data_IF_817041025363
#
_entry.id   IF_817041025363
#
_cell.length_a   1.000
_cell.length_b   1.000
_cell.length_c   1.000
_cell.angle_alpha   90.00
_cell.angle_beta   90.00
_cell.angle_gamma   90.00
#
_symmetry.space_group_name_H-M   'P 1'
#
loop_
_entity.id
_entity.type
_entity.pdbx_description
1 polymer ?
#
# COMPACT_ATOMS: atom_id res chain seq x y z
N UNK A 1 6.14 17.47 25.95
CA UNK A 1 6.07 16.78 27.06
C UNK A 1 5.29 16.59 27.84
N UNK A 2 4.27 17.46 27.62
CA UNK A 2 2.71 17.88 28.19
C UNK A 2 1.99 16.64 27.60
N UNK A 3 2.02 16.24 26.73
CA UNK A 3 0.80 15.47 25.77
C UNK A 3 1.46 13.93 26.17
N UNK A 4 2.68 13.29 26.48
CA UNK A 4 3.38 12.10 27.51
C UNK A 4 3.05 11.90 28.45
N UNK A 5 2.63 13.35 29.34
CA UNK A 5 2.70 13.06 30.57
C UNK A 5 1.15 12.92 30.81
N UNK A 6 0.27 13.38 30.14
CA UNK A 6 -1.12 13.29 30.00
C UNK A 6 -1.42 11.99 29.53
N UNK A 7 -1.12 11.64 28.56
CA UNK A 7 -1.45 10.24 27.38
C UNK A 7 -1.08 8.90 28.80
N UNK A 8 -0.12 9.22 29.66
CA UNK A 8 0.15 8.27 30.45
C UNK A 8 -0.64 8.12 31.74
N UNK A 9 -0.82 9.15 32.26
CA UNK A 9 -1.56 9.42 33.03
C UNK A 9 -3.38 8.67 32.89
N UNK A 10 -3.84 9.57 31.64
CA UNK A 10 -5.37 8.57 31.17
C UNK A 10 -4.94 7.26 31.12
N UNK A 11 -3.96 6.64 30.11
CA UNK A 11 -4.17 5.33 30.48
C UNK A 11 -3.66 4.30 31.55
N UNK A 12 -2.70 4.68 32.38
CA UNK A 12 -3.41 4.01 33.55
C UNK A 12 -4.24 4.67 34.26
N UNK A 13 -5.13 5.25 34.31
CA UNK A 13 -6.39 5.90 35.12
C UNK A 13 -7.20 4.67 34.10
N UNK A 14 -7.22 4.49 33.15
CA UNK A 14 -8.00 3.30 31.99
C UNK A 14 -7.61 2.11 32.13
N UNK A 15 -6.48 1.84 32.68
CA UNK A 15 -6.25 0.43 33.40
C UNK A 15 -6.90 0.19 34.37
N UNK A 16 -6.14 1.23 35.80
CA UNK A 16 -7.47 1.10 37.09
C UNK A 16 -8.93 0.84 36.90
N UNK A 17 -9.38 1.65 36.14
CA UNK A 17 -11.19 1.66 36.03
C UNK A 17 -11.30 0.09 35.47
N UNK A 18 -10.57 0.01 34.82
CA UNK A 18 -10.77 -1.42 33.60
C UNK A 18 -10.92 -2.91 34.70
N UNK A 19 -9.64 -2.54 35.08
CA UNK A 19 -9.11 -3.60 36.59
C UNK A 19 -10.18 -4.00 37.24
N UNK A 20 -11.12 -2.58 37.85
CA UNK A 20 -11.96 -2.62 39.26
C UNK A 20 -13.55 -3.05 38.49
N UNK A 21 -13.64 -2.79 36.96
CA UNK A 21 -14.86 -2.88 36.58
C UNK A 21 -15.16 -4.05 35.32
N UNK A 22 -14.20 -4.94 34.77
CA UNK A 22 -14.15 -5.57 34.46
C UNK A 22 -12.95 -6.70 34.27
N UNK A 23 -12.92 -6.94 35.35
CA UNK A 23 -11.37 -8.08 36.04
C UNK A 23 -11.56 -9.25 35.51
N UNK A 24 -12.23 -9.73 34.67
CA UNK A 24 -12.57 -10.70 34.29
C UNK A 24 -11.94 -10.97 32.64
N UNK A 25 -12.09 -9.60 32.12
CA UNK A 25 -11.35 -9.10 30.83
C UNK A 25 -10.18 -8.14 30.24
N UNK A 26 -10.05 -7.73 31.73
CA UNK A 26 -8.82 -6.70 31.08
C UNK A 26 -7.66 -7.14 32.74
N UNK A 27 -7.23 -8.33 31.69
CA UNK A 27 -5.75 -9.04 33.05
C UNK A 27 -4.51 -7.85 32.81
N UNK A 28 -4.07 -7.48 32.27
CA UNK A 28 -3.18 -5.91 31.90
C UNK A 28 -2.83 -5.49 33.17
N UNK A 29 -1.97 -5.03 34.04
CA UNK A 29 -2.51 -4.39 35.36
C UNK A 29 -2.37 -3.06 35.27
N UNK A 30 -2.23 -2.06 35.91
CA UNK A 30 -1.72 -0.75 35.62
C UNK A 30 -0.09 -0.61 35.71
N UNK A 31 0.77 -1.58 36.97
CA UNK A 31 1.84 -2.04 37.22
C UNK A 31 2.65 -2.98 36.09
N UNK A 32 2.08 -3.65 35.73
CA UNK A 32 2.76 -4.49 33.73
C UNK A 32 3.14 -3.06 32.72
N UNK A 33 1.95 -1.82 33.09
CA UNK A 33 2.08 -0.61 31.94
C UNK A 33 3.46 0.29 32.74
N UNK A 34 3.59 0.63 33.78
CA UNK A 34 4.21 1.27 34.53
C UNK A 34 5.88 0.38 34.27
N UNK A 35 6.14 -0.82 34.45
CA UNK A 35 6.82 -1.21 34.31
C UNK A 35 7.28 -1.08 32.60
N UNK A 36 6.59 -1.04 31.56
CA UNK A 36 6.82 -0.83 30.10
C UNK A 36 7.50 0.59 30.31
N UNK A 37 6.54 1.73 30.32
CA UNK A 37 7.10 2.72 30.71
C UNK A 37 8.20 3.38 31.24
N UNK A 38 9.30 2.46 32.80
CA UNK A 38 10.17 2.11 33.25
C UNK A 38 11.53 2.14 32.22
N UNK A 39 11.03 0.63 31.63
CA UNK A 39 11.76 0.44 30.98
C UNK A 39 12.26 1.62 29.36
N UNK A 40 10.93 1.92 28.76
CA UNK A 40 11.09 2.65 27.56
C UNK A 40 12.00 3.94 28.26
N UNK A 41 11.88 4.66 29.47
CA UNK A 41 12.30 6.05 30.00
C UNK A 41 13.90 5.48 30.49
N UNK A 42 14.46 4.61 30.40
CA UNK A 42 15.75 3.95 30.63
C UNK A 42 16.48 3.86 29.54
N UNK A 43 15.47 3.27 28.63
CA UNK A 43 16.24 3.46 27.09
C UNK A 43 16.29 5.19 26.65
N UNK A 44 15.65 5.83 27.05
CA UNK A 44 15.81 6.93 26.03
C UNK A 44 16.69 7.83 27.37
N UNK A 45 16.81 7.78 28.54
CA UNK A 45 17.80 8.36 29.24
C UNK A 45 19.50 7.36 28.76
N UNK A 46 19.64 6.22 28.40
CA UNK A 46 20.64 5.74 28.31
C UNK A 46 21.47 5.98 26.55
N UNK A 47 20.38 6.27 25.39
CA UNK A 47 20.30 5.84 24.40
C UNK A 47 19.90 7.30 23.21
N UNK A 48 18.89 8.69 24.28
CA UNK A 48 18.44 9.57 23.90
C UNK A 48 17.96 8.99 22.14
N UNK A 49 18.51 10.03 21.63
CA UNK A 49 17.75 10.03 20.50
C UNK A 49 17.47 8.71 19.17
N UNK A 50 18.70 7.90 19.84
CA UNK A 50 18.61 6.64 19.22
C UNK A 50 18.26 5.46 19.96
N UNK A 51 17.16 5.67 21.02
CA UNK A 51 16.24 5.21 21.68
C UNK A 51 15.07 4.74 20.72
N UNK A 52 14.35 5.91 19.88
CA UNK A 52 13.33 5.53 18.73
C UNK A 52 14.01 4.52 18.11
N UNK A 53 14.93 4.22 17.54
CA UNK A 53 15.52 3.43 16.73
C UNK A 53 15.31 1.72 16.74
N UNK A 54 14.77 1.80 18.67
CA UNK A 54 14.61 0.53 19.08
C UNK A 54 13.18 0.55 19.30
N UNK A 55 12.12 2.11 20.06
CA UNK A 55 11.23 1.84 20.42
C UNK A 55 10.23 1.56 19.22
N UNK A 56 10.81 1.68 17.90
CA UNK A 56 9.98 1.74 16.77
C UNK A 56 9.23 0.37 16.36
N UNK A 57 9.83 -0.57 17.00
CA UNK A 57 9.84 -2.08 16.98
C UNK A 57 8.64 -2.89 17.54
N UNK A 58 8.61 -1.30 19.06
CA UNK A 58 7.66 -2.17 19.40
C UNK A 58 6.65 -2.58 19.27
N UNK A 59 5.75 -1.90 18.20
CA UNK A 59 4.63 -2.10 17.77
C UNK A 59 4.74 -3.25 16.53
N UNK A 60 5.51 -3.39 15.89
CA UNK A 60 5.73 -4.57 15.34
C UNK A 60 6.02 -6.12 16.19
N UNK A 61 6.70 -6.44 17.22
CA UNK A 61 6.82 -6.78 18.22
C UNK A 61 5.93 -7.53 18.93
N UNK A 62 4.85 -6.35 19.38
CA UNK A 62 2.69 -6.83 19.75
C UNK A 62 3.17 -7.39 19.05
N UNK A 63 2.46 -7.20 17.42
CA UNK A 63 1.89 -7.85 16.67
C UNK A 63 2.35 -9.34 16.35
N UNK A 64 3.82 -9.63 16.21
CA UNK A 64 4.67 -10.30 16.02
C UNK A 64 4.20 -11.71 17.74
N UNK A 65 3.97 -11.02 18.17
CA UNK A 65 3.84 -11.93 19.40
C UNK A 65 2.14 -12.22 19.17
N UNK A 66 1.54 -11.54 18.61
CA UNK A 66 -0.14 -11.48 18.69
C UNK A 66 -0.17 -12.66 17.47
N UNK A 67 0.63 -12.98 16.37
CA UNK A 67 0.19 -13.72 15.62
C UNK A 67 1.20 -14.58 15.59
N UNK A 68 2.30 -15.16 16.52
CA UNK A 68 3.04 -16.24 17.07
C UNK A 68 1.86 -17.32 17.70
N UNK A 69 1.19 -16.74 18.45
CA UNK A 69 -0.12 -17.36 19.23
C UNK A 69 -1.81 -17.84 18.42
N UNK A 70 -1.29 -16.91 17.42
CA UNK A 70 -2.67 -17.50 16.37
C UNK A 70 -2.48 -17.76 15.15
N UNK A 71 -0.93 -17.99 14.71
CA UNK A 71 -0.87 -18.73 13.27
C UNK A 71 -0.59 -20.15 13.35
N UNK A 72 -2.04 -20.54 12.99
CA UNK A 72 -1.86 -22.48 13.00
C UNK A 72 -0.89 -22.46 11.53
N UNK A 73 -0.73 -21.77 10.50
CA UNK A 73 -0.37 -22.34 9.22
C UNK A 73 1.29 -21.80 9.01
N UNK A 74 1.62 -20.92 10.19
CA UNK A 74 3.50 -20.46 9.84
C UNK A 74 3.27 -19.98 8.55
N UNK A 75 2.29 -18.87 8.77
CA UNK A 75 2.54 -17.61 7.76
C UNK A 75 3.43 -16.95 7.63
N UNK A 76 3.53 -15.82 8.51
CA UNK A 76 4.14 -14.31 9.16
C UNK A 76 5.07 -15.42 9.86
N UNK A 77 6.11 -16.28 9.57
CA UNK A 77 7.19 -16.89 10.21
C UNK A 77 8.52 -15.59 9.80
N UNK A 78 8.19 -15.37 8.48
CA UNK A 78 9.40 -14.22 7.45
C UNK A 78 9.04 -13.11 8.43
N UNK A 79 8.04 -13.00 8.38
CA UNK A 79 7.63 -11.02 9.14
C UNK A 79 8.39 -11.30 10.86
N UNK A 80 7.91 -12.69 11.56
CA UNK A 80 8.50 -12.38 13.31
C UNK A 80 10.33 -12.86 12.83
N UNK A 81 10.74 -13.52 11.85
CA UNK A 81 12.43 -13.46 11.97
C UNK A 81 12.77 -12.14 11.46
N UNK A 82 12.19 -11.38 10.96
CA UNK A 82 12.21 -10.13 10.08
C UNK A 82 12.80 -8.82 10.78
N UNK A 83 11.31 -9.01 11.78
CA UNK A 83 11.60 -8.09 13.50
C UNK A 83 12.91 -8.02 13.84
N UNK A 84 13.73 -9.52 13.79
CA UNK A 84 15.02 -9.64 14.57
C UNK A 84 15.97 -8.88 13.44
N UNK A 85 15.63 -8.65 12.25
CA UNK A 85 17.18 -8.35 10.89
C UNK A 85 16.34 -6.86 10.46
N UNK A 86 16.71 -5.85 10.65
CA UNK A 86 16.08 -5.19 9.86
C UNK A 86 17.78 -4.07 9.60
N UNK A 87 18.55 -3.99 8.19
CA UNK A 87 18.82 -2.95 7.69
C UNK A 87 19.09 -3.69 6.12
N UNK A 88 19.10 -3.06 5.16
CA UNK A 88 19.57 -2.54 3.66
C UNK A 88 18.53 -3.01 2.38
N UNK A 89 17.57 -1.91 1.99
CA UNK A 89 16.82 -2.36 0.83
C UNK A 89 16.09 -0.77 0.85
N UNK A 90 17.20 0.25 0.14
CA UNK A 90 16.80 1.80 0.45
C UNK A 90 17.41 2.46 -1.01
N UNK A 91 18.30 2.00 -1.79
CA UNK A 91 18.65 2.68 -2.69
C UNK A 91 19.36 2.15 -3.79
N UNK A 92 18.14 1.51 -4.29
CA UNK A 92 18.46 0.62 -5.94
C UNK A 92 17.51 1.43 -7.02
N UNK A 93 18.98 1.57 -8.40
CA UNK A 93 18.11 2.06 -9.25
C UNK A 93 16.82 1.00 -9.71
N UNK A 94 15.79 1.55 -9.88
CA UNK A 94 14.77 0.91 -10.42
C UNK A 94 14.28 0.72 -12.10
N UNK A 95 15.02 -0.58 -12.64
CA UNK A 95 14.56 -0.44 -14.07
C UNK A 95 12.96 -1.43 -13.73
N UNK A 96 12.11 -0.66 -14.67
CA UNK A 96 10.60 -1.43 -14.75
C UNK A 96 10.47 -1.80 -16.18
N UNK A 97 10.00 -3.39 -15.86
CA UNK A 97 9.50 -3.89 -16.50
C UNK A 97 8.59 -3.79 -18.02
N UNK A 98 8.51 -3.11 -18.56
CA UNK A 98 7.41 -2.77 -19.37
C UNK A 98 6.64 -3.48 -20.01
N UNK A 99 6.66 -5.14 -20.16
CA UNK A 99 6.02 -5.70 -20.46
C UNK A 99 5.02 -5.53 -19.27
N UNK A 100 5.27 -5.98 -18.06
CA UNK A 100 4.55 -5.73 -16.95
C UNK A 100 3.76 -4.78 -17.03
N UNK A 101 3.72 -3.49 -17.27
CA UNK A 101 3.69 -2.16 -17.10
C UNK A 101 2.27 -2.24 -18.32
N UNK A 102 2.77 -2.85 -19.19
CA UNK A 102 1.78 -3.01 -20.29
C UNK A 102 0.25 -3.96 -20.16
N UNK A 103 0.55 -4.89 -19.25
CA UNK A 103 -0.43 -5.99 -18.95
C UNK A 103 -1.02 -5.53 -17.76
N UNK A 104 -0.12 -4.37 -16.66
CA UNK A 104 -1.01 -3.67 -15.97
C UNK A 104 -2.50 -2.81 -16.56
N UNK A 105 -1.55 -1.66 -17.29
CA UNK A 105 -2.65 -1.04 -18.29
C UNK A 105 -3.59 -1.60 -18.76
N UNK A 106 -3.20 -2.78 -19.33
CA UNK A 106 -4.13 -3.76 -20.10
C UNK A 106 -5.50 -4.16 -18.74
N UNK A 107 -5.53 -4.58 -17.79
CA UNK A 107 -6.46 -5.27 -16.73
C UNK A 107 -7.03 -3.62 -16.33
N UNK A 108 -6.70 -2.47 -16.08
CA UNK A 108 -6.94 -1.25 -15.95
C UNK A 108 -8.19 -0.46 -17.34
N UNK A 109 -7.49 -1.04 -18.48
CA UNK A 109 -8.71 -0.34 -19.19
C UNK A 109 -9.65 -1.98 -19.26
N UNK A 110 -9.46 -3.18 -19.55
CA UNK A 110 -10.74 -4.25 -19.48
C UNK A 110 -11.79 -3.69 -18.36
N UNK A 111 -11.00 -3.33 -16.99
CA UNK A 111 -11.95 -3.09 -15.77
C UNK A 111 -12.80 -1.32 -16.17
N UNK A 112 -12.13 -0.73 -16.58
CA UNK A 112 -12.94 0.28 -16.80
C UNK A 112 -13.78 0.17 -17.75
N UNK A 113 -13.66 -0.54 -19.24
CA UNK A 113 -14.60 -0.83 -20.50
C UNK A 113 -15.72 -1.47 -19.89
N UNK A 114 -15.48 -2.63 -18.87
CA UNK A 114 -17.03 -3.54 -17.94
C UNK A 114 -17.74 -2.82 -17.61
N UNK A 115 -16.75 -1.99 -16.54
CA UNK A 115 -18.14 -1.03 -15.51
C UNK A 115 -18.72 0.22 -16.21
N UNK A 116 -18.11 0.79 -16.77
CA UNK A 116 -18.42 1.88 -17.94
C UNK A 116 -19.60 1.24 -18.92
N UNK A 117 -19.60 -0.32 -19.40
CA UNK A 117 -20.61 -0.85 -20.40
C UNK A 117 -22.08 -1.15 -19.08
N UNK A 118 -21.61 -1.09 -17.75
CA UNK A 118 -22.76 -1.76 -16.77
C UNK A 118 -23.55 -0.58 -16.58
N UNK A 119 -22.49 0.77 -16.22
CA UNK A 119 -23.56 1.55 -15.86
C UNK A 119 -23.88 2.71 -17.24
N UNK A 120 -23.38 2.27 -18.61
CA UNK A 120 -24.30 3.63 -19.32
C UNK A 120 -24.45 2.65 -20.39
N UNK A 121 -24.76 1.59 -20.76
CA UNK A 121 -25.38 0.62 -21.37
C UNK A 121 -25.31 0.63 -22.76
N UNK A 122 -23.51 1.04 -22.95
CA UNK A 122 -22.53 1.69 -24.01
C UNK A 122 -21.28 1.08 -23.70
N UNK A 123 -20.96 0.85 -24.99
CA UNK A 123 -18.68 0.97 -25.22
C UNK A 123 -18.70 2.50 -24.48
N UNK A 124 -17.33 2.71 -23.63
CA UNK A 124 -16.58 3.76 -24.13
C UNK A 124 -15.89 4.23 -25.00
N UNK A 125 -15.74 5.46 -25.32
CA UNK A 125 -14.86 6.23 -26.78
C UNK A 125 -13.41 5.49 -26.61
N UNK A 126 -13.18 4.87 -27.33
CA UNK A 126 -11.93 4.11 -27.70
C UNK A 126 -11.16 4.07 -28.97
N UNK A 127 -9.66 3.73 -28.94
CA UNK A 127 -9.12 3.82 -30.05
C UNK A 127 -8.29 2.45 -30.17
N UNK A 128 -7.46 2.19 -31.35
CA UNK A 128 -6.89 0.87 -31.33
C UNK A 128 -5.51 0.67 -31.94
N UNK A 129 -4.82 0.47 -31.79
CA UNK A 129 -3.55 -0.32 -32.42
C UNK A 129 -3.74 -0.78 -33.59
N UNK A 130 -4.70 -2.01 -33.67
CA UNK A 130 -4.51 -2.93 -34.74
C UNK A 130 -5.68 -3.25 -34.75
N UNK A 131 -6.61 -2.28 -35.26
CA UNK A 131 -8.02 -2.80 -35.15
C UNK A 131 -8.73 -4.18 -35.78
N UNK A 132 -8.06 -4.40 -37.03
CA UNK A 132 -8.85 -5.54 -37.73
C UNK A 132 -8.37 -6.71 -37.26
N UNK A 133 -6.83 -6.93 -36.68
CA UNK A 133 -6.90 -8.43 -35.85
C UNK A 133 -7.13 -8.26 -34.67
N UNK A 134 -7.82 -7.07 -33.91
CA UNK A 134 -8.09 -7.00 -32.25
C UNK A 134 -9.70 -7.65 -32.29
N UNK A 135 -9.44 -8.59 -31.30
CA UNK A 135 -11.19 -9.16 -31.30
C UNK A 135 -12.14 -8.37 -30.47
N UNK A 136 -11.61 -7.28 -29.67
CA UNK A 136 -12.05 -5.92 -28.53
C UNK A 136 -12.80 -5.14 -29.87
N UNK A 137 -11.45 -4.85 -30.80
CA UNK A 137 -11.82 -3.55 -32.09
C UNK A 137 -13.34 -4.18 -32.72
N UNK A 138 -13.70 -5.22 -32.89
CA UNK A 138 -14.75 -6.04 -33.74
C UNK A 138 -16.12 -6.00 -32.95
N UNK A 139 -15.59 -6.10 -31.69
CA UNK A 139 -16.79 -6.32 -30.40
C UNK A 139 -17.42 -4.93 -30.53
N UNK A 140 -16.55 -3.69 -30.19
CA UNK A 140 -16.12 -2.59 -30.37
C UNK A 140 -17.40 -1.58 -31.62
N UNK A 141 -17.03 -2.28 -32.70
CA UNK A 141 -17.38 -1.52 -33.92
C UNK A 141 -18.68 -2.29 -34.17
N UNK A 142 -18.98 -3.37 -33.97
CA UNK A 142 -20.24 -4.73 -33.80
C UNK A 142 -21.33 -3.86 -32.93
N UNK A 143 -21.06 -2.91 -31.62
CA UNK A 143 -21.58 -2.44 -30.47
C UNK A 143 -22.01 -3.53 -29.30
N UNK A 144 -21.24 -4.74 -29.78
CA UNK A 144 -21.77 -6.16 -29.13
C UNK A 144 -21.09 -6.05 -27.62
N UNK A 145 -22.38 -6.44 -26.62
CA UNK A 145 -22.13 -6.30 -25.10
C UNK A 145 -22.15 -7.73 -24.64
N UNK A 146 -22.69 -8.62 -25.20
CA UNK A 146 -23.42 -9.74 -24.72
C UNK A 146 -21.79 -10.71 -24.56
N UNK A 147 -20.61 -9.84 -24.38
CA UNK A 147 -19.47 -10.79 -24.26
C UNK A 147 -19.11 -10.51 -22.89
N UNK A 148 -19.94 -9.63 -22.17
CA UNK A 148 -19.22 -9.21 -20.63
C UNK A 148 -20.00 -10.50 -19.74
N UNK A 149 -21.26 -11.22 -20.78
CA UNK A 149 -21.89 -12.15 -19.28
C UNK A 149 -21.57 -13.52 -19.90
N UNK A 150 -20.60 -13.79 -20.37
CA UNK A 150 -19.72 -14.86 -21.38
C UNK A 150 -19.11 -15.44 -20.62
N UNK A 151 -17.82 -15.10 -19.89
CA UNK A 151 -16.31 -15.20 -19.45
C UNK A 151 -15.63 -15.54 -20.73
N UNK A 152 -15.80 -14.90 -22.14
CA UNK A 152 -14.67 -14.93 -23.31
C UNK A 152 -13.61 -14.12 -22.95
N UNK A 153 -12.93 -14.49 -22.02
CA UNK A 153 -11.28 -14.06 -21.43
C UNK A 153 -10.75 -13.76 -23.02
N UNK A 154 -11.09 -12.50 -23.87
CA UNK A 154 -10.00 -11.74 -24.36
C UNK A 154 -8.56 -11.73 -23.65
N UNK A 155 -7.95 -12.25 -23.91
CA UNK A 155 -6.40 -12.18 -23.92
C UNK A 155 -6.12 -11.18 -23.54
N UNK A 156 -5.05 -10.32 -22.23
CA UNK A 156 -4.76 -9.17 -21.92
C UNK A 156 -3.74 -8.82 -23.08
N UNK A 157 -3.55 -9.41 -23.74
CA UNK A 157 -2.63 -9.00 -25.09
C UNK A 157 -3.31 -8.02 -25.98
N UNK A 158 -4.82 -8.31 -26.06
CA UNK A 158 -6.03 -7.41 -26.53
C UNK A 158 -6.53 -6.38 -26.62
N UNK A 159 -6.45 -6.36 -25.27
CA UNK A 159 -6.74 -5.49 -24.19
C UNK A 159 -5.64 -4.25 -24.25
N UNK A 160 -3.91 -4.80 -24.42
CA UNK A 160 -3.68 -3.73 -24.24
C UNK A 160 -3.12 -3.05 -25.20
N UNK A 161 -3.84 -3.14 -26.81
CA UNK A 161 -3.88 -2.70 -27.88
C UNK A 161 -4.73 -1.46 -27.86
N UNK A 162 -6.25 -1.43 -26.99
CA UNK A 162 -6.66 -0.49 -26.83
C UNK A 162 -6.61 0.46 -25.78
N UNK A 163 -7.01 1.71 -26.37
CA UNK A 163 -6.66 3.22 -25.92
C UNK A 163 -7.82 3.88 -25.55
N UNK A 164 -8.09 4.41 -24.23
CA UNK A 164 -9.20 5.06 -23.56
C UNK A 164 -9.44 6.69 -24.11
N UNK A 165 -10.16 6.70 -24.79
CA UNK A 165 -10.15 7.94 -25.57
C UNK A 165 -11.28 9.11 -24.30
N UNK A 166 -11.20 10.20 -24.54
CA UNK A 166 -11.92 11.40 -23.40
C UNK A 166 -13.36 10.67 -23.43
N UNK A 167 -13.52 10.31 -22.09
CA UNK A 167 -15.46 9.98 -21.83
C UNK A 167 -15.97 10.54 -21.08
N UNK A 168 -15.31 11.59 -19.94
CA UNK A 168 -15.78 12.78 -18.99
C UNK A 168 -15.85 13.60 -19.31
N UNK A 169 -16.67 14.48 -19.11
CA UNK A 169 -16.20 15.61 -19.01
C UNK A 169 -15.62 16.43 -17.59
N UNK A 170 -14.52 17.05 -17.34
CA UNK A 170 -14.22 17.49 -16.16
C UNK A 170 -15.42 18.63 -15.90
N UNK A 171 -16.34 18.65 -15.00
CA UNK A 171 -17.01 19.52 -14.42
C UNK A 171 -15.81 21.02 -13.77
N UNK A 172 -15.41 22.15 -14.12
CA UNK A 172 -14.58 23.34 -13.89
C UNK A 172 -15.80 23.85 -12.76
N UNK A 173 -16.46 23.23 -11.37
CA UNK A 173 -17.13 24.01 -10.83
C UNK A 173 -15.99 24.60 -10.05
N UNK A 174 -16.19 26.02 -9.80
CA UNK A 174 -15.70 27.54 -9.75
C UNK A 174 -15.29 26.91 -8.04
N UNK A 175 -16.22 26.51 -7.04
CA UNK A 175 -16.47 26.56 -5.83
C UNK A 175 -15.31 26.52 -5.34
N UNK A 176 -14.48 27.56 -4.57
CA UNK A 176 -13.34 28.04 -3.64
C UNK A 176 -13.08 26.69 -2.91
N UNK A 177 -13.90 26.35 -2.20
CA UNK A 177 -14.28 25.38 -0.99
C UNK A 177 -13.29 24.69 -1.39
N UNK A 178 -13.42 23.45 -2.67
CA UNK A 178 -13.40 22.54 -3.44
C UNK A 178 -11.93 22.38 -3.05
N UNK A 179 -11.28 23.83 -3.67
CA UNK A 179 -9.63 23.96 -4.26
C UNK A 179 -8.95 24.79 -3.00
N UNK A 180 -9.42 25.22 -1.96
CA UNK A 180 -9.04 26.16 -0.97
C UNK A 180 -9.36 25.29 0.55
N UNK A 181 -7.82 25.19 1.13
CA UNK A 181 -7.69 24.68 2.39
C UNK A 181 -6.88 25.05 3.18
N UNK A 182 -7.23 25.49 4.56
CA UNK A 182 -5.98 25.92 5.22
C UNK A 182 -4.79 25.12 5.40
N UNK A 183 -4.16 25.18 4.24
CA UNK A 183 -2.58 24.42 4.03
C UNK A 183 -1.84 25.32 3.59
N UNK A 184 -0.71 25.16 3.87
CA UNK A 184 0.81 26.25 3.66
C UNK A 184 0.91 25.82 2.19
N UNK A 185 1.54 26.46 1.58
CA UNK A 185 1.86 26.68 -0.22
C UNK A 185 3.14 27.04 0.00
N UNK A 186 4.33 26.45 -0.69
CA UNK A 186 5.55 27.37 -0.97
C UNK A 186 5.73 28.29 -1.55
N UNK A 187 6.67 29.40 -1.19
CA UNK A 187 6.68 30.31 -2.02
C UNK A 187 7.43 30.44 -3.69
N UNK A 188 6.75 30.98 -4.71
CA UNK A 188 7.59 30.97 -5.47
C UNK A 188 9.24 30.71 -6.23
N UNK A 189 9.67 30.16 -6.43
CA UNK A 189 11.30 29.92 -6.49
C UNK A 189 12.27 31.28 -6.45
N UNK A 190 11.59 32.60 -7.00
CA UNK A 190 12.08 33.87 -7.05
C UNK A 190 12.25 34.45 -5.36
N UNK A 191 11.51 33.63 -4.19
CA UNK A 191 11.21 34.25 -3.37
C UNK A 191 11.90 33.31 -2.35
N UNK A 192 12.17 32.28 -2.78
CA UNK A 192 12.06 31.17 -1.46
C UNK A 192 13.30 31.04 -0.36
N UNK A 193 14.44 31.91 -0.65
CA UNK A 193 14.76 32.64 0.12
C UNK A 193 14.85 33.49 1.32
N UNK A 194 13.51 33.73 0.99
CA UNK A 194 12.99 34.05 2.30
C UNK A 194 12.38 33.55 2.78
N UNK A 195 12.36 32.04 3.31
CA UNK A 195 11.53 31.25 4.40
C UNK A 195 12.79 30.34 4.37
N UNK A 196 13.66 29.99 4.41
CA UNK A 196 14.81 29.20 4.58
C UNK A 196 16.20 30.19 5.22
N UNK A 197 16.77 29.78 6.06
CA UNK A 197 17.84 30.11 6.56
C UNK A 197 19.30 29.98 5.62
N UNK A 198 19.58 31.21 4.81
CA UNK A 198 21.15 30.81 4.71
C UNK A 198 22.01 29.88 4.79
N UNK A 199 22.23 29.83 6.06
CA UNK A 199 23.13 29.36 7.32
C UNK A 199 23.05 27.60 6.66
N UNK A 200 21.54 26.90 6.31
CA UNK A 200 21.58 25.69 6.10
C UNK A 200 21.77 25.14 4.33
N UNK A 201 22.01 26.40 4.01
CA UNK A 201 22.21 26.70 1.94
C UNK A 201 23.88 26.43 1.86
N UNK A 202 25.01 25.06 1.66
CA UNK A 202 25.80 24.99 1.56
C UNK A 202 26.09 25.32 0.17
N UNK A 203 27.48 26.25 0.01
CA UNK A 203 27.41 26.69 -1.02
C UNK A 203 26.51 28.06 -1.86
N UNK A 204 25.58 28.31 -1.06
CA UNK A 204 25.10 29.35 -1.96
C UNK A 204 25.79 30.91 -1.72
N UNK A 205 25.37 31.62 -2.79
CA UNK A 205 25.67 32.85 -2.98
C UNK A 205 25.15 33.97 -3.49
N UNK A 206 25.18 35.40 -3.48
CA UNK A 206 24.19 36.04 -4.45
C UNK A 206 23.71 35.33 -5.85
N UNK A 207 25.16 35.14 -6.52
CA UNK A 207 24.62 34.40 -8.12
C UNK A 207 24.80 33.62 -8.40
N UNK A 208 24.77 32.33 -7.41
CA UNK A 208 23.82 31.28 -7.83
C UNK A 208 22.36 30.85 -7.24
N UNK A 209 22.14 32.29 -6.54
CA UNK A 209 20.53 31.96 -5.91
C UNK A 209 19.44 31.59 -6.55
N UNK A 210 19.29 31.37 -7.72
CA UNK A 210 18.44 30.76 -8.27
C UNK A 210 18.78 29.38 -8.71
N UNK A 211 19.88 29.33 -8.47
CA UNK A 211 20.35 27.28 -8.90
C UNK A 211 21.41 27.49 -8.22
N UNK A 212 20.93 27.13 -6.75
CA UNK A 212 22.24 26.50 -5.88
C UNK A 212 23.07 25.34 -6.00
N UNK A 213 24.18 25.11 -5.36
CA UNK A 213 24.88 23.75 -5.68
C UNK A 213 23.62 22.98 -5.23
N UNK A 214 23.43 21.33 -5.23
CA UNK A 214 23.08 20.54 -5.30
C UNK A 214 24.21 19.72 -3.31
N UNK A 215 23.19 19.85 -2.76
CA UNK A 215 23.75 19.30 -1.46
C UNK A 215 22.91 17.92 -0.93
N UNK A 216 23.09 18.12 0.44
CA UNK A 216 22.19 17.06 1.70
C UNK A 216 21.12 17.49 1.60
N UNK A 217 20.74 19.07 1.50
CA UNK A 217 19.29 19.66 1.74
C UNK A 217 18.57 20.45 0.82
N UNK A 218 19.40 20.08 -0.47
CA UNK A 218 18.98 20.66 -2.05
C UNK A 218 19.74 19.74 -2.96
N UNK A 219 18.38 19.01 -3.92
CA UNK A 219 19.05 18.34 -5.17
C UNK A 219 18.08 18.60 -5.94
N UNK A 220 18.12 18.05 -7.31
CA UNK A 220 17.70 18.34 -8.75
C UNK A 220 17.36 16.95 -9.65
N UNK A 221 15.76 17.36 -10.19
CA UNK A 221 15.86 16.48 -11.13
C UNK A 221 15.20 14.64 -10.32
N UNK A 222 14.75 15.19 -8.93
CA UNK A 222 14.14 14.07 -8.35
C UNK A 222 13.06 13.71 -9.50
N UNK A 223 13.03 12.29 -9.62
CA UNK A 223 11.96 11.35 -10.09
C UNK A 223 10.80 10.76 -8.75
N UNK A 224 11.41 11.12 -7.78
CA UNK A 224 10.63 10.52 -6.60
C UNK A 224 9.05 10.71 -6.30
N UNK A 225 8.38 9.84 -6.01
CA UNK A 225 6.39 10.26 -5.37
C UNK A 225 6.91 10.92 -4.19
N UNK A 226 6.33 12.29 -3.95
CA UNK A 226 6.04 12.76 -2.16
C UNK A 226 5.09 12.70 -2.12
N UNK A 227 4.57 12.47 -0.52
CA UNK A 227 3.75 11.82 0.39
C UNK A 227 2.38 13.20 -0.20
N UNK A 228 1.21 12.51 -0.04
CA UNK A 228 0.08 13.41 -0.40
C UNK A 228 0.20 13.31 -1.97
N UNK A 229 1.12 13.62 -2.86
CA UNK A 229 0.84 13.97 -4.12
C UNK A 229 -0.06 12.19 -5.03
N UNK A 230 -0.95 13.12 -5.79
CA UNK A 230 -1.27 11.79 -6.72
C UNK A 230 -1.31 10.42 -5.92
N UNK A 231 -1.72 10.53 -4.54
CA UNK A 231 -1.81 9.21 -3.99
C UNK A 231 -3.55 8.94 -4.39
N UNK A 232 -4.06 8.50 -5.08
CA UNK A 232 -5.27 7.68 -5.60
C UNK A 232 -4.50 7.38 -7.12
N UNK A 233 -4.01 8.40 -7.69
CA UNK A 233 -3.13 7.37 -9.25
C UNK A 233 -1.98 6.60 -8.32
N UNK A 234 -1.25 6.94 -7.63
CA UNK A 234 -0.82 5.40 -7.03
C UNK A 234 -1.53 4.44 -6.80
N UNK A 235 -2.55 4.41 -6.08
CA UNK A 235 -3.52 3.23 -5.33
C UNK A 235 -3.85 2.84 -6.74
N UNK A 236 -4.25 3.82 -7.76
CA UNK A 236 -5.17 2.79 -9.33
C UNK A 236 -4.04 2.32 -9.87
N UNK A 237 -2.69 2.22 -9.81
CA UNK A 237 -1.41 1.71 -10.38
C UNK A 237 -1.34 0.33 -9.15
N UNK A 238 -1.18 0.28 -7.94
CA UNK A 238 -1.46 -0.78 -7.06
C UNK A 238 -2.78 -1.44 -7.51
N UNK A 239 -4.00 -1.09 -7.67
CA UNK A 239 -5.36 -1.87 -8.05
C UNK A 239 -4.92 -2.82 -9.50
N UNK A 240 -4.44 -1.75 -10.92
CA UNK A 240 -4.09 -2.53 -11.75
C UNK A 240 -2.92 -4.11 -11.48
N UNK A 241 -1.67 -3.57 -10.66
CA UNK A 241 -1.16 -4.53 -10.33
C UNK A 241 -1.24 -5.69 -9.29
N UNK A 242 -2.67 -5.63 -9.05
CA UNK A 242 -3.62 -6.75 -8.34
C UNK A 242 -4.57 -7.63 -8.91
N UNK A 243 -5.12 -7.08 -9.74
CA UNK A 243 -5.92 -7.31 -11.34
C UNK A 243 -4.54 -8.09 -11.87
N UNK A 244 -3.72 -7.61 -12.10
CA UNK A 244 -2.47 -8.74 -12.97
C UNK A 244 -2.31 -10.17 -12.31
N UNK A 245 -2.28 -9.78 -11.05
CA UNK A 245 -2.04 -11.40 -10.39
C UNK A 245 -3.09 -12.18 -10.07
N UNK A 246 -4.39 -11.30 -10.31
CA UNK A 246 -5.41 -12.07 -9.79
C UNK A 246 -5.79 -12.95 -11.06
N UNK A 247 -5.19 -12.18 -12.29
CA UNK A 247 -5.36 -12.92 -13.83
C UNK A 247 -4.63 -14.11 -13.74
N UNK A 248 -2.90 -14.38 -13.02
CA UNK A 248 -2.18 -14.80 -13.37
C UNK A 248 -2.40 -15.99 -12.57
N UNK A 249 -2.98 -15.78 -11.33
CA UNK A 249 -3.28 -16.98 -9.90
C UNK A 249 -4.35 -18.07 -9.66
N UNK A 250 -5.36 -16.83 -10.47
CA UNK A 250 -6.69 -17.07 -10.34
C UNK A 250 -7.16 -16.93 -8.75
N UNK A 251 -6.59 -16.49 -7.82
CA UNK A 251 -6.81 -16.06 -6.84
C UNK A 251 -7.14 -14.46 -6.72
N UNK A 252 -8.72 -14.49 -6.54
CA UNK A 252 -9.01 -13.36 -6.10
C UNK A 252 -9.02 -12.69 -5.00
N UNK A 253 -9.01 -11.39 -5.30
CA UNK A 253 -7.45 -10.36 -4.21
C UNK A 253 -8.27 -9.41 -4.29
N UNK A 254 -9.22 -8.69 -2.83
CA UNK A 254 -9.56 -7.29 -2.32
C UNK A 254 -8.52 -6.87 -1.80
N UNK A 255 -8.50 -5.01 -2.37
CA UNK A 255 -7.35 -4.32 -1.43
C UNK A 255 -8.30 -2.99 -0.77
N UNK A 256 -7.80 -2.81 0.82
CA UNK A 256 -8.42 -1.86 1.42
C UNK A 256 -6.88 -1.23 1.91
N UNK A 257 -7.03 0.34 1.68
CA UNK A 257 -5.64 0.41 1.82
C UNK A 257 -5.99 2.46 2.21
N UNK A 258 -5.21 3.09 2.76
CA UNK A 258 -4.86 4.83 2.99
C UNK A 258 -3.38 4.62 2.76
N UNK A 259 -3.19 5.05 1.69
CA UNK A 259 -2.16 5.64 0.99
C UNK A 259 -0.49 4.79 1.10
N UNK A 260 0.13 3.99 1.43
CA UNK A 260 1.32 3.34 1.69
C UNK A 260 1.09 2.03 2.82
N UNK A 261 -0.06 2.39 3.50
CA UNK A 261 -0.69 0.46 4.81
C UNK A 261 -1.99 0.43 3.37
N UNK A 262 -1.53 -0.60 3.18
CA UNK A 262 -2.02 -1.40 2.15
C UNK A 262 -2.67 -3.23 2.78
N UNK A 263 -4.24 -3.55 2.84
CA UNK A 263 -4.08 -5.04 3.18
C UNK A 263 -4.70 -5.35 1.93
N UNK A 264 -4.06 -6.64 1.67
CA UNK A 264 -4.94 -7.52 0.82
C UNK A 264 -5.69 -8.60 1.15
N UNK A 265 -6.82 -9.04 0.66
CA UNK A 265 -7.66 -10.27 1.20
C UNK A 265 -7.75 -10.98 0.04
N UNK A 266 -6.87 -11.92 0.04
CA UNK A 266 -6.66 -12.70 -1.12
C UNK A 266 -7.32 -14.44 -0.44
N UNK A 267 -8.24 -14.72 -1.81
CA UNK A 267 -9.46 -15.76 -0.79
C UNK A 267 -9.15 -16.76 -1.90
N UNK A 268 -9.06 -17.76 -1.05
CA UNK A 268 -8.82 -19.46 -1.38
C UNK A 268 -9.76 -20.39 -1.06
N UNK A 269 -10.17 -21.03 -2.45
CA UNK A 269 -11.10 -22.00 -2.86
C UNK A 269 -10.66 -22.87 -1.40
N UNK A 270 -12.19 -23.69 -0.70
CA UNK A 270 -11.31 -24.85 -0.04
C UNK A 270 -12.33 -26.09 -0.85
N UNK A 271 -11.23 -26.96 -0.73
CA UNK A 271 -11.76 -28.35 -1.40
C UNK A 271 -13.32 -28.72 -0.99
N UNK A 272 -14.24 -29.17 -2.23
CA UNK A 272 -15.57 -29.71 -1.87
C UNK A 272 -15.62 -31.01 -0.96
N UNK A 273 -16.29 -30.30 0.00
CA UNK A 273 -16.85 -31.60 0.76
C UNK A 273 -15.56 -31.68 2.47
N UNK A 274 -15.08 -30.38 2.67
CA UNK A 274 -14.18 -29.62 3.39
C UNK A 274 -15.25 -28.00 4.35
N UNK A 275 -14.76 -28.05 5.43
CA UNK A 275 -15.54 -27.14 5.97
C UNK A 275 -13.73 -26.16 6.28
N UNK A 276 -13.66 -24.58 6.54
CA UNK A 276 -12.64 -24.04 6.37
C UNK A 276 -11.58 -24.70 7.78
N UNK A 277 -12.10 -24.35 8.71
CA UNK A 277 -12.19 -24.77 9.89
C UNK A 277 -11.43 -26.73 9.87
N UNK A 278 -12.11 -27.52 9.62
CA UNK A 278 -11.05 -28.92 8.91
C UNK A 278 -10.03 -28.55 7.99
N UNK A 279 -10.09 -28.16 6.65
CA UNK A 279 -9.32 -27.90 5.96
C UNK A 279 -7.64 -27.00 6.32
N UNK A 280 -8.03 -25.94 7.10
CA UNK A 280 -7.05 -25.80 7.77
C UNK A 280 -5.96 -26.31 8.90
N UNK A 281 -6.76 -26.91 9.78
CA UNK A 281 -6.83 -28.15 10.51
C UNK A 281 -5.74 -29.42 10.11
N UNK A 282 -6.01 -29.97 8.89
CA UNK A 282 -5.48 -30.90 7.93
C UNK A 282 -4.57 -30.84 7.15
N UNK A 283 -4.89 -29.51 6.45
CA UNK A 283 -3.92 -29.49 5.43
C UNK A 283 -3.14 -27.71 5.47
N UNK A 284 -2.60 -27.90 6.52
CA UNK A 284 -1.06 -26.30 7.05
C UNK A 284 -0.61 -26.52 5.98
N UNK A 285 0.26 -27.33 5.70
CA UNK A 285 1.10 -27.23 4.73
C UNK A 285 0.80 -26.43 2.83
N UNK A 286 -0.06 -27.40 3.02
CA UNK A 286 -0.98 -26.95 1.91
C UNK A 286 -1.20 -25.55 1.51
N UNK A 287 -1.81 -25.19 2.35
CA UNK A 287 -2.42 -23.55 2.73
C UNK A 287 -1.01 -22.55 2.58
N UNK A 288 -0.32 -22.96 3.25
CA UNK A 288 1.18 -22.47 2.92
C UNK A 288 1.72 -22.17 2.11
N UNK A 289 2.03 -23.61 1.47
CA UNK A 289 2.61 -23.59 -0.08
C UNK A 289 1.88 -22.65 -1.73
N UNK A 290 0.33 -22.72 -1.09
CA UNK A 290 -0.34 -21.92 -2.01
C UNK A 290 -0.49 -20.40 -1.49
N UNK A 291 0.21 -20.10 0.02
CA UNK A 291 -0.20 -18.91 0.15
C UNK A 291 1.24 -17.86 -0.55
N UNK A 292 2.18 -18.88 -0.07
CA UNK A 292 3.77 -18.64 -0.85
C UNK A 292 3.93 -18.56 -2.23
N UNK A 293 3.00 -19.42 -2.83
CA UNK A 293 3.01 -19.13 -4.26
C UNK A 293 2.17 -17.55 -4.82
N UNK A 294 1.17 -17.60 -4.05
CA UNK A 294 0.59 -16.18 -4.28
C UNK A 294 1.67 -15.00 -3.75
N UNK A 295 2.32 -15.24 -2.84
CA UNK A 295 3.14 -13.79 -2.25
C UNK A 295 4.73 -13.70 -3.51
N UNK A 296 4.55 -14.84 -3.66
CA UNK A 296 6.20 -14.83 -4.75
C UNK A 296 5.49 -14.44 -5.91
N UNK A 297 4.23 -14.31 -6.67
CA UNK A 297 3.87 -13.64 -7.55
C UNK A 297 3.56 -12.18 -7.37
N UNK A 298 3.01 -11.99 -6.19
CA UNK A 298 2.56 -10.97 -6.07
C UNK A 298 4.28 -9.80 -6.10
N UNK A 299 4.66 -10.16 -4.72
CA UNK A 299 5.83 -9.50 -5.10
C UNK A 299 7.10 -9.40 -6.30
N UNK A 300 6.49 -10.36 -6.83
CA UNK A 300 7.62 -10.25 -8.44
C UNK A 300 7.08 -9.07 -9.37
N UNK A 301 5.68 -9.22 -9.59
CA UNK A 301 5.14 -8.24 -10.09
C UNK A 301 5.00 -6.75 -9.97
N UNK A 302 5.34 -6.88 -8.25
CA UNK A 302 5.11 -5.66 -7.61
C UNK A 302 6.69 -4.88 -7.92
N UNK A 303 7.95 -5.76 -7.62
CA UNK A 303 9.38 -5.01 -7.74
C UNK A 303 9.83 -5.09 -9.54
N UNK A 304 8.48 -5.78 -10.54
CA UNK A 304 9.10 -5.70 -11.80
C UNK A 304 8.63 -4.29 -12.33
N UNK A 305 7.83 -3.49 -11.58
CA UNK A 305 6.91 -2.37 -11.63
C UNK A 305 7.72 -0.81 -10.55
N UNK A 306 8.59 -1.59 -9.75
CA UNK A 306 9.55 -0.61 -8.89
C UNK A 306 8.86 -0.42 -7.78
N UNK A 307 7.79 -1.16 -7.41
CA UNK A 307 7.28 -1.01 -5.98
C UNK A 307 7.24 -1.81 -5.27
N UNK A 308 8.88 -2.42 -4.76
CA UNK A 308 9.18 -3.47 -3.70
C UNK A 308 8.37 -3.80 -2.90
N UNK A 309 7.75 -5.07 -2.53
CA UNK A 309 6.75 -5.82 -1.48
C UNK A 309 7.91 -6.04 -0.30
N UNK A 310 8.56 -5.14 1.35
CA UNK A 310 9.29 -5.45 2.15
C UNK A 310 8.80 -6.88 2.73
N UNK A 311 8.82 -8.28 2.36
CA UNK A 311 8.43 -9.21 3.29
C UNK A 311 8.85 -8.96 4.40
N UNK A 312 9.76 -8.45 4.94
CA UNK A 312 10.33 -8.17 6.69
C UNK A 312 9.24 -7.19 7.63
N UNK A 313 8.74 -6.07 7.01
CA UNK A 313 7.47 -5.46 6.97
C UNK A 313 6.10 -6.16 6.52
N UNK A 314 5.73 -7.30 6.26
CA UNK A 314 4.63 -7.17 5.55
C UNK A 314 4.38 -8.64 6.18
N UNK A 315 3.19 -8.57 7.08
CA UNK A 315 2.69 -10.21 7.82
C UNK A 315 1.79 -10.94 7.20
N UNK A 316 0.90 -11.92 6.90
CA UNK A 316 -0.07 -13.08 6.55
C UNK A 316 -0.65 -13.40 7.33
N UNK A 317 -1.62 -13.43 7.74
CA UNK A 317 -2.83 -14.27 8.98
C UNK A 317 -4.35 -14.25 7.90
N UNK A 318 -4.71 -15.67 8.95
CA UNK A 318 -6.05 -16.06 8.33
C UNK A 318 -7.24 -15.78 8.91
N UNK A 319 -6.78 -15.60 10.24
CA UNK A 319 -8.11 -14.47 10.72
C UNK A 319 -7.75 -13.27 11.70
N UNK A 320 -6.64 -12.60 11.32
CA UNK A 320 -6.10 -11.45 11.43
C UNK A 320 -5.96 -10.40 10.93
N UNK A 321 -6.83 -8.81 10.68
CA UNK A 321 -6.64 -8.32 9.98
C UNK A 321 -6.48 -6.70 10.57
N UNK A 322 -5.38 -5.74 10.10
CA UNK A 322 -5.30 -4.83 10.99
C UNK A 322 -5.19 -3.65 9.67
N UNK A 323 -6.25 -2.31 9.86
CA UNK A 323 -5.73 -1.43 8.94
C UNK A 323 -6.06 -0.07 9.41
#
# INVERSE_FOLDING_TARGET
MCDVIDQRFLCNLGFQLFAMTMPEIYTVTADDILELYAWGDCLLIDRKNEAYNVLKFFEPLCMACLLEKTDVCGLSETFVKGCMKVQAVGKRAIQMDHETLRLIYACLVKEFCINYIRLEGRWPRLTFANPEKNRIAQLYARHQLNWIENEGHAELDEWSQVFVLKNFEFDYCLDYTQILDDKAISTYKSHWDQVYDETMLEGLTKDNRMNPPASATVWYEDGSGKEGIRQKGWTLATVGALLLVESITGVFGTITGQGDNQVVVAMFEVPPGQTRETYVRNAPEEIKARVEAYMSKLASVFNSIGLPVKKEESWVHLDIFAY
#
